data_IF_113040484070
#
_entry.id   IF_113040484070
#
_cell.length_a   1.000
_cell.length_b   1.000
_cell.length_c   1.000
_cell.angle_alpha   90.00
_cell.angle_beta   90.00
_cell.angle_gamma   90.00
#
_symmetry.space_group_name_H-M   'P 1'
#
loop_
_entity.id
_entity.type
_entity.pdbx_description
1 polymer ?
#
# COMPACT_ATOMS: atom_id res chain seq x y z
N UNK A 1 -29.33 28.61 46.40
CA UNK A 1 -28.46 27.12 46.17
C UNK A 1 -28.11 26.11 44.55
N UNK A 2 -29.70 26.18 44.62
CA UNK A 2 -29.66 25.44 42.77
C UNK A 2 -28.70 25.58 41.51
N UNK A 3 -28.11 26.83 41.27
CA UNK A 3 -27.36 27.33 40.14
C UNK A 3 -25.58 26.91 40.66
N UNK A 4 -24.99 26.88 41.58
CA UNK A 4 -24.12 26.53 41.77
C UNK A 4 -23.74 24.96 41.28
N UNK A 5 -25.06 24.20 41.77
CA UNK A 5 -24.85 22.63 41.56
C UNK A 5 -25.01 22.30 40.19
N UNK A 6 -26.05 23.15 39.48
CA UNK A 6 -26.21 22.88 37.77
C UNK A 6 -24.96 23.60 37.20
N UNK A 7 -23.61 24.44 37.23
CA UNK A 7 -22.63 24.28 36.71
C UNK A 7 -21.82 23.41 36.97
N UNK A 8 -21.74 23.10 38.29
CA UNK A 8 -20.69 22.05 38.71
C UNK A 8 -21.39 20.88 37.58
N UNK A 9 -22.27 20.43 37.66
CA UNK A 9 -22.99 18.79 36.73
C UNK A 9 -22.13 19.04 35.27
N UNK A 10 -22.55 20.46 34.77
CA UNK A 10 -22.36 21.30 33.37
C UNK A 10 -20.29 20.86 33.41
N UNK A 11 -20.18 21.25 34.02
CA UNK A 11 -18.56 20.76 33.94
C UNK A 11 -17.94 19.58 34.48
N UNK A 12 -18.73 19.00 34.80
CA UNK A 12 -18.41 17.29 35.07
C UNK A 12 -18.70 16.29 33.98
N UNK A 13 -19.58 17.09 33.26
CA UNK A 13 -20.12 16.35 31.82
C UNK A 13 -19.41 17.07 30.95
N UNK A 14 -18.99 18.10 30.46
CA UNK A 14 -18.13 18.64 29.52
C UNK A 14 -16.72 17.65 30.04
N UNK A 15 -15.89 17.74 30.86
CA UNK A 15 -14.97 16.89 31.97
C UNK A 15 -15.29 15.40 31.03
N UNK A 16 -16.27 15.21 31.34
CA UNK A 16 -16.27 13.36 30.64
C UNK A 16 -16.40 13.22 29.18
N UNK A 17 -16.93 14.13 28.52
CA UNK A 17 -16.68 14.22 27.07
C UNK A 17 -15.33 14.46 26.62
N UNK A 18 -14.99 15.26 27.09
CA UNK A 18 -13.00 15.95 26.77
C UNK A 18 -12.51 14.34 27.19
N UNK A 19 -12.61 13.34 28.07
CA UNK A 19 -12.18 12.36 28.12
C UNK A 19 -12.25 11.12 27.32
N UNK A 20 -13.55 10.97 27.02
CA UNK A 20 -14.04 10.00 26.03
C UNK A 20 -12.93 10.51 24.42
N UNK A 21 -13.23 11.86 24.10
CA UNK A 21 -12.67 12.13 22.92
C UNK A 21 -10.89 12.57 23.19
N UNK A 22 -10.25 12.48 24.13
CA UNK A 22 -8.60 12.28 24.78
C UNK A 22 -8.82 10.44 24.21
N UNK A 23 -9.49 9.60 24.82
CA UNK A 23 -9.19 8.29 24.71
C UNK A 23 -9.28 7.89 23.20
N UNK A 24 -10.40 8.17 22.89
CA UNK A 24 -10.22 8.17 21.12
C UNK A 24 -9.28 8.58 20.30
N UNK A 25 -8.78 9.50 20.74
CA UNK A 25 -7.45 9.79 19.82
C UNK A 25 -6.96 9.49 20.62
N UNK A 26 -6.30 9.01 21.31
CA UNK A 26 -4.90 8.07 21.65
C UNK A 26 -4.99 6.78 21.36
N UNK A 27 -6.37 6.10 21.36
CA UNK A 27 -6.64 4.54 20.65
C UNK A 27 -5.90 4.89 18.87
N UNK A 28 -6.41 5.94 18.76
CA UNK A 28 -6.15 5.97 16.69
C UNK A 28 -4.77 6.21 16.41
N UNK A 29 -4.11 7.24 17.55
CA UNK A 29 -2.77 7.41 17.43
C UNK A 29 -1.69 6.46 17.76
N UNK A 30 -2.45 5.55 18.72
CA UNK A 30 -1.55 4.43 19.08
C UNK A 30 -1.76 3.28 18.12
N UNK A 31 -2.82 3.00 17.14
CA UNK A 31 -3.08 2.01 15.95
C UNK A 31 -2.20 2.65 14.64
N UNK A 32 -1.93 3.92 14.50
CA UNK A 32 -1.61 4.28 13.91
C UNK A 32 0.39 4.19 14.08
N UNK A 33 0.67 4.32 14.83
CA UNK A 33 2.20 3.97 15.77
C UNK A 33 2.15 1.74 15.32
N UNK A 34 1.52 1.12 15.71
CA UNK A 34 1.29 -0.20 15.43
C UNK A 34 1.64 -0.56 14.20
N UNK A 35 0.55 -0.01 13.40
CA UNK A 35 0.99 -0.21 11.70
C UNK A 35 1.93 0.94 10.96
N UNK A 36 2.24 1.67 11.91
CA UNK A 36 3.81 2.28 11.46
C UNK A 36 5.17 1.63 11.56
N UNK A 37 4.89 0.78 12.74
CA UNK A 37 6.19 -0.22 12.85
C UNK A 37 5.93 -0.94 12.02
N UNK A 38 5.06 -1.87 12.16
CA UNK A 38 4.89 -3.20 11.37
C UNK A 38 5.15 -2.92 9.79
N UNK A 39 5.04 -1.65 9.03
CA UNK A 39 5.45 -1.25 7.32
C UNK A 39 7.24 -0.94 8.04
N UNK A 40 7.17 0.01 8.49
CA UNK A 40 8.49 0.68 8.50
C UNK A 40 9.36 -1.16 8.66
N UNK A 41 9.65 -1.85 9.77
CA UNK A 41 10.04 -3.20 9.75
C UNK A 41 10.17 -4.18 8.71
N UNK A 42 9.03 -4.25 7.69
CA UNK A 42 9.16 -4.99 6.17
C UNK A 42 9.39 -3.80 5.22
N UNK A 43 9.41 -2.87 5.53
CA UNK A 43 9.90 -1.92 4.25
C UNK A 43 11.53 -1.75 4.79
N UNK A 44 12.23 -1.91 5.31
CA UNK A 44 13.57 -1.89 6.41
C UNK A 44 14.46 -3.26 5.66
N UNK A 45 13.28 -4.44 5.53
CA UNK A 45 13.98 -5.44 4.85
C UNK A 45 14.53 -5.02 3.39
N UNK A 46 13.53 -4.15 2.76
CA UNK A 46 14.17 -3.77 0.70
C UNK A 46 14.62 -2.55 0.61
N UNK A 47 15.97 -2.74 -0.33
CA UNK A 47 16.74 -2.05 -0.24
C UNK A 47 17.06 -1.76 -1.74
N UNK A 48 17.36 -0.27 -2.26
CA UNK A 48 17.97 -0.52 -3.48
C UNK A 48 19.44 -0.51 -3.26
N UNK A 49 20.00 -1.40 -3.99
CA UNK A 49 21.57 -1.82 -4.66
C UNK A 49 22.23 -0.92 -5.33
N UNK A 50 23.13 -0.21 -4.97
CA UNK A 50 24.23 0.12 -5.97
C UNK A 50 24.67 -0.60 -7.05
N UNK A 51 24.62 -1.66 -7.26
CA UNK A 51 25.01 -2.44 -8.52
C UNK A 51 23.57 -2.55 -9.42
N UNK A 52 24.50 -1.86 -10.55
CA UNK A 52 23.62 -1.91 -11.93
C UNK A 52 23.78 -3.57 -12.26
N UNK A 53 23.31 -4.15 -12.16
CA UNK A 53 23.30 -5.94 -12.56
C UNK A 53 22.58 -5.73 -14.21
N UNK A 54 23.55 -5.88 -14.93
CA UNK A 54 22.98 -6.02 -16.25
C UNK A 54 21.66 -6.52 -15.88
N UNK A 55 20.58 -6.10 -17.34
CA UNK A 55 19.62 -5.69 -17.53
C UNK A 55 19.60 -7.64 -17.52
N UNK A 56 18.83 -8.23 -16.74
CA UNK A 56 18.60 -9.66 -16.45
C UNK A 56 17.70 -10.03 -17.82
N UNK A 57 18.29 -10.52 -18.52
CA UNK A 57 17.84 -11.10 -20.07
C UNK A 57 16.43 -11.73 -19.55
N UNK A 58 15.27 -10.86 -20.39
CA UNK A 58 14.17 -11.16 -20.75
C UNK A 58 14.51 -12.74 -21.19
N UNK A 59 14.46 -13.77 -20.62
CA UNK A 59 13.94 -15.07 -21.31
C UNK A 59 13.06 -15.30 -21.61
N UNK A 60 12.98 -15.26 -23.03
CA UNK A 60 11.45 -15.48 -23.37
C UNK A 60 10.96 -16.38 -23.21
N UNK A 61 9.76 -16.40 -22.50
CA UNK A 61 8.85 -17.63 -22.28
C UNK A 61 9.33 -18.85 -23.61
N UNK A 62 9.36 -19.91 -23.15
CA UNK A 62 9.05 -20.80 -24.22
C UNK A 62 8.08 -21.41 -24.50
N UNK A 63 7.33 -20.72 -25.27
CA UNK A 63 6.47 -20.98 -25.74
C UNK A 63 5.81 -22.83 -25.70
N UNK A 64 5.32 -22.89 -25.12
CA UNK A 64 4.05 -24.46 -25.00
C UNK A 64 3.00 -24.10 -25.84
N UNK A 65 2.56 -24.64 -27.06
CA UNK A 65 1.85 -24.45 -28.19
C UNK A 65 0.90 -25.06 -27.41
N UNK A 66 -0.44 -24.20 -27.37
CA UNK A 66 -1.85 -24.76 -26.97
C UNK A 66 -2.76 -23.47 -27.89
N UNK A 67 -3.34 -23.96 -28.76
CA UNK A 67 -4.13 -23.72 -29.90
C UNK A 67 -5.26 -22.34 -29.05
N UNK A 68 -4.77 -20.98 -28.97
CA UNK A 68 -6.20 -19.74 -29.31
C UNK A 68 -5.57 -18.94 -29.96
N UNK A 69 -5.70 -18.65 -31.49
CA UNK A 69 -5.22 -18.25 -32.64
C UNK A 69 -6.28 -16.14 -32.39
N UNK A 70 -5.04 -16.01 -31.15
CA UNK A 70 -4.85 -14.36 -31.16
C UNK A 70 -3.42 -14.12 -31.04
N UNK A 71 -2.93 -13.54 -32.14
CA UNK A 71 -1.51 -13.64 -32.35
C UNK A 71 -1.77 -11.71 -31.81
N UNK A 72 -1.23 -11.07 -31.08
CA UNK A 72 -1.20 -10.03 -30.88
C UNK A 72 0.45 -9.45 -31.73
N UNK A 73 0.14 -9.75 -32.92
CA UNK A 73 1.35 -8.62 -33.52
C UNK A 73 2.08 -7.35 -32.72
N UNK A 74 3.21 -7.88 -31.12
CA UNK A 74 3.56 -6.66 -30.87
C UNK A 74 4.14 -5.50 -31.20
N UNK A 75 3.51 -4.68 -31.75
CA UNK A 75 3.62 -3.62 -32.90
C UNK A 75 3.26 -1.92 -32.18
N UNK A 76 3.54 -2.20 -30.65
CA UNK A 76 3.46 -1.17 -29.48
C UNK A 76 4.70 -0.46 -29.54
N UNK A 77 5.09 0.83 -29.31
CA UNK A 77 6.30 1.46 -29.34
C UNK A 77 6.78 0.70 -28.38
N UNK A 78 8.05 0.29 -28.72
CA UNK A 78 9.79 0.04 -27.72
C UNK A 78 9.57 1.31 -26.93
N UNK A 79 8.89 1.41 -25.57
CA UNK A 79 9.26 2.50 -24.37
C UNK A 79 10.94 1.68 -23.91
N UNK A 80 11.61 2.48 -24.09
CA UNK A 80 13.32 2.95 -23.50
C UNK A 80 12.35 2.54 -22.05
N UNK A 81 12.46 1.21 -21.36
CA UNK A 81 11.75 0.81 -20.23
C UNK A 81 13.11 1.60 -19.14
N UNK A 82 12.88 2.50 -19.13
CA UNK A 82 14.16 3.13 -18.04
C UNK A 82 14.60 2.47 -16.81
N UNK A 83 15.45 2.44 -16.80
CA UNK A 83 16.35 1.71 -15.47
C UNK A 83 15.42 1.53 -14.71
N UNK A 84 15.04 0.21 -14.40
CA UNK A 84 14.17 -0.45 -12.91
C UNK A 84 15.10 0.19 -11.98
N UNK A 85 14.64 0.58 -11.27
CA UNK A 85 15.45 0.58 -9.71
C UNK A 85 15.45 -0.52 -8.83
N UNK A 86 16.60 -0.45 -8.75
CA UNK A 86 17.45 -2.12 -8.44
C UNK A 86 16.71 -2.31 -6.57
N UNK A 87 15.39 -2.62 -6.70
CA UNK A 87 14.75 -3.05 -5.64
C UNK A 87 15.41 -4.38 -5.31
N UNK A 88 16.12 -4.35 -4.35
CA UNK A 88 16.06 -6.00 -3.73
C UNK A 88 15.21 -5.86 -2.31
N UNK A 89 14.28 -7.38 -2.88
CA UNK A 89 13.43 -7.91 -2.24
C UNK A 89 13.33 -8.89 -2.20
N UNK A 90 12.96 -9.74 -1.20
CA UNK A 90 12.83 -11.21 -0.36
C UNK A 90 11.50 -11.46 -0.76
N UNK A 91 11.08 -11.93 -2.23
CA UNK A 91 9.66 -12.10 -2.15
C UNK A 91 9.22 -13.56 -1.50
N UNK A 92 10.49 -14.38 -1.44
CA UNK A 92 10.23 -15.85 -0.97
C UNK A 92 9.71 -15.91 0.43
N UNK A 93 10.66 -14.69 1.31
CA UNK A 93 10.54 -14.72 2.83
C UNK A 93 9.05 -13.73 3.05
N UNK A 94 8.58 -12.69 2.41
CA UNK A 94 6.99 -12.33 2.15
C UNK A 94 6.07 -13.09 2.51
N UNK A 95 6.43 -14.00 1.09
CA UNK A 95 5.43 -14.90 0.18
C UNK A 95 4.85 -15.84 1.58
N UNK A 96 6.12 -16.33 2.24
CA UNK A 96 6.42 -17.03 3.42
C UNK A 96 5.40 -16.67 5.07
N UNK A 97 5.70 -15.30 5.09
CA UNK A 97 4.98 -14.47 6.21
C UNK A 97 3.61 -14.63 5.88
N UNK A 98 3.13 -14.17 4.59
CA UNK A 98 1.58 -13.88 4.49
C UNK A 98 1.87 -14.51 3.03
N UNK A 99 0.74 -15.39 3.03
CA UNK A 99 0.76 -16.38 1.33
C UNK A 99 -0.20 -15.86 0.79
N UNK A 100 -0.87 -14.68 0.97
CA UNK A 100 -2.11 -13.58 0.17
C UNK A 100 -1.03 -12.52 -0.84
N UNK A 101 0.31 -12.26 0.16
CA UNK A 101 1.45 -11.52 -0.94
C UNK A 101 1.56 -11.91 -2.56
N UNK A 102 1.29 -10.59 -3.38
CA UNK A 102 1.41 -10.63 -4.77
C UNK A 102 2.41 -9.57 -5.87
N UNK A 103 3.09 -9.08 -4.46
CA UNK A 103 3.94 -8.13 -5.18
C UNK A 103 4.40 -6.84 -4.15
N UNK A 104 5.33 -6.07 -4.83
CA UNK A 104 5.64 -4.96 -4.00
C UNK A 104 5.42 -4.09 -4.86
N UNK A 105 4.91 -3.04 -4.17
CA UNK A 105 4.54 -1.24 -4.81
C UNK A 105 5.49 -0.39 -4.30
N UNK A 106 6.27 -0.03 -5.34
CA UNK A 106 7.14 1.40 -4.90
C UNK A 106 6.97 2.04 -6.41
N UNK A 107 6.80 3.61 -5.51
CA UNK A 107 6.14 4.87 -6.49
C UNK A 107 7.33 5.90 -5.46
N UNK A 108 8.92 6.02 -6.32
CA UNK A 108 9.42 6.90 -5.70
C UNK A 108 9.13 8.29 -5.43
N UNK A 109 8.26 9.05 -5.98
CA UNK A 109 8.16 10.60 -6.14
C UNK A 109 7.09 10.48 -5.36
N UNK A 110 6.64 9.50 -4.53
CA UNK A 110 4.94 9.78 -3.67
C UNK A 110 6.12 8.98 -2.73
N UNK A 111 7.07 8.70 -2.22
CA UNK A 111 7.42 7.80 -1.00
C UNK A 111 6.64 6.57 -0.78
N UNK A 112 5.72 5.94 -1.75
CA UNK A 112 5.22 4.64 -1.41
C UNK A 112 6.16 3.64 -1.46
N UNK A 113 6.03 2.58 -0.68
CA UNK A 113 6.82 1.51 -1.12
C UNK A 113 6.27 0.73 0.37
N UNK A 114 5.34 -0.29 -0.22
CA UNK A 114 4.43 -1.40 0.39
C UNK A 114 4.61 -2.75 -0.02
N UNK A 115 4.15 -3.58 0.82
CA UNK A 115 3.86 -4.88 0.59
C UNK A 115 2.35 -4.74 -0.52
N UNK A 116 2.05 -6.01 -0.95
CA UNK A 116 0.52 -5.74 -1.61
C UNK A 116 0.05 -7.21 -1.40
N UNK A 117 -1.15 -7.47 -0.90
CA UNK A 117 -1.71 -8.52 -0.64
C UNK A 117 -2.99 -8.54 -1.93
N UNK A 118 -3.75 -10.03 -1.65
CA UNK A 118 -4.97 -10.17 -2.28
C UNK A 118 -6.40 -10.46 -0.99
N UNK A 119 -6.65 -10.32 -0.63
CA UNK A 119 -7.92 -10.48 -0.11
C UNK A 119 -9.12 -11.58 -0.44
N UNK A 120 -10.25 -12.46 0.46
CA UNK A 120 -10.89 -12.70 0.61
C UNK A 120 -11.86 -11.96 -0.65
N UNK A 121 -12.29 -10.69 0.02
CA UNK A 121 -13.06 -9.62 -0.83
C UNK A 121 -11.96 -8.28 -0.83
N UNK A 122 -12.97 -7.24 -0.85
CA UNK A 122 -12.67 -5.80 -1.03
C UNK A 122 -12.70 -5.32 0.04
N UNK A 123 -13.07 -5.61 1.34
CA UNK A 123 -13.17 -5.40 2.53
C UNK A 123 -12.12 -5.54 3.40
N UNK A 124 -11.59 -7.08 3.85
CA UNK A 124 -11.13 -7.33 4.74
C UNK A 124 -9.57 -6.34 5.32
N UNK A 125 -9.16 -6.40 4.01
CA UNK A 125 -7.46 -5.60 3.98
C UNK A 125 -7.80 -3.65 4.18
N UNK A 126 -9.03 -3.69 4.43
CA UNK A 126 -9.56 -2.19 4.45
C UNK A 126 -9.16 -2.15 6.62
N UNK A 127 -9.28 -3.26 7.38
CA UNK A 127 -9.42 -3.42 8.46
C UNK A 127 -8.03 -4.33 8.96
N UNK A 128 -7.48 -4.61 8.07
CA UNK A 128 -5.71 -5.35 8.40
C UNK A 128 -4.96 -5.02 7.88
N UNK A 129 -3.56 -5.06 8.97
CA UNK A 129 -2.39 -5.31 7.95
C UNK A 129 -2.03 -6.30 7.60
N UNK A 130 -0.49 -6.57 7.37
CA UNK A 130 0.01 -7.21 6.00
C UNK A 130 -0.22 -8.32 6.90
N UNK A 131 0.36 -8.51 8.49
CA UNK A 131 0.27 -9.58 9.67
C UNK A 131 -1.10 -10.22 9.71
N UNK A 132 -2.04 -9.21 9.28
CA UNK A 132 -3.52 -9.93 9.30
C UNK A 132 -3.42 -9.56 11.10
N UNK A 133 -3.42 -7.90 11.80
CA UNK A 133 -3.81 -7.65 12.75
C UNK A 133 -4.71 -6.66 12.29
N UNK A 134 -5.68 -6.24 13.17
CA UNK A 134 -6.91 -5.67 13.35
C UNK A 134 -6.43 -3.95 13.09
N UNK A 135 -6.34 -3.32 12.24
CA UNK A 135 -5.88 -1.91 12.48
C UNK A 135 -6.61 -0.80 11.89
N UNK A 136 -6.50 0.34 11.74
CA UNK A 136 -7.48 1.17 10.66
C UNK A 136 -6.54 1.72 9.78
N UNK A 137 -5.20 1.27 9.13
CA UNK A 137 -4.55 1.95 8.49
C UNK A 137 -4.64 0.88 7.33
N UNK A 138 -4.72 0.18 7.57
CA UNK A 138 -5.14 -1.32 6.65
C UNK A 138 -3.62 -1.80 5.82
N UNK A 139 -4.12 -2.38 4.68
CA UNK A 139 -2.99 -3.09 3.66
C UNK A 139 -3.11 -2.31 2.72
N UNK A 140 -1.89 -2.12 1.76
CA UNK A 140 -2.09 -2.46 0.29
C UNK A 140 -2.79 -3.56 -0.36
N UNK A 141 -3.98 -3.63 -0.87
CA UNK A 141 -4.25 -4.84 -1.53
C UNK A 141 -4.71 -4.86 -3.38
N UNK A 142 -5.26 -6.10 -3.60
CA UNK A 142 -5.75 -6.04 -5.07
C UNK A 142 -6.91 -6.40 -4.85
N UNK A 143 -7.94 -6.19 -6.05
CA UNK A 143 -9.19 -6.49 -6.34
C UNK A 143 -9.02 -7.92 -5.86
N UNK A 144 -10.22 -8.47 -5.31
CA UNK A 144 -10.33 -9.76 -5.11
C UNK A 144 -10.48 -10.28 -6.38
N UNK A 145 -11.41 -9.55 -7.43
CA UNK A 145 -11.87 -10.42 -8.92
C UNK A 145 -10.79 -10.02 -9.82
N UNK A 146 -9.68 -9.69 -9.15
CA UNK A 146 -8.38 -10.14 -10.26
C UNK A 146 -7.77 -11.40 -10.13
N UNK A 147 -7.25 -11.43 -11.49
CA UNK A 147 -6.37 -13.20 -11.32
C UNK A 147 -5.09 -12.79 -10.56
N UNK A 148 -5.11 -14.37 -10.42
CA UNK A 148 -4.28 -14.32 -9.03
C UNK A 148 -2.63 -14.05 -9.19
N UNK A 149 -2.05 -14.08 -10.23
CA UNK A 149 -0.82 -14.24 -11.22
C UNK A 149 -0.63 -12.82 -11.80
N UNK A 150 -1.79 -11.69 -11.55
CA UNK A 150 -1.92 -10.49 -12.62
C UNK A 150 -2.09 -9.98 -13.75
N UNK A 151 -2.63 -11.35 -14.27
CA UNK A 151 -2.73 -11.54 -15.76
C UNK A 151 -4.08 -10.72 -16.08
N UNK A 152 -4.59 -10.46 -15.52
CA UNK A 152 -5.91 -9.37 -15.75
C UNK A 152 -5.30 -8.30 -16.14
N UNK A 153 -6.27 -8.25 -17.28
CA UNK A 153 -6.20 -6.38 -18.35
C UNK A 153 -6.31 -5.12 -17.21
N UNK A 154 -7.22 -5.29 -16.50
CA UNK A 154 -6.89 -4.07 -15.23
C UNK A 154 -6.67 -4.88 -13.65
N UNK A 155 -5.99 -4.18 -13.41
CA UNK A 155 -5.53 -4.51 -12.11
C UNK A 155 -5.95 -3.16 -11.15
N UNK A 156 -7.27 -3.27 -9.73
CA UNK A 156 -7.47 -1.86 -8.94
C UNK A 156 -6.77 -2.51 -8.04
N UNK A 157 -5.37 -1.71 -7.53
CA UNK A 157 -5.27 -1.67 -6.47
C UNK A 157 -5.47 -0.60 -5.49
N UNK A 158 -6.31 -1.11 -3.57
CA UNK A 158 -6.56 0.01 -3.27
C UNK A 158 -5.68 -0.08 -1.72
N UNK A 159 -5.80 1.05 -1.29
CA UNK A 159 -4.92 1.43 -0.03
C UNK A 159 -6.20 2.82 0.81
N UNK A 160 -5.67 2.66 2.34
CA UNK A 160 -6.33 4.14 3.04
C UNK A 160 -5.02 5.48 2.55
N UNK A 161 -6.28 6.64 2.24
CA UNK A 161 -5.84 7.89 2.33
C UNK A 161 -5.58 8.24 3.65
N UNK A 162 -4.41 8.13 4.51
CA UNK A 162 -3.98 8.31 5.84
C UNK A 162 -3.50 9.68 5.90
N UNK A 163 -4.08 10.08 6.87
CA UNK A 163 -3.87 12.19 7.49
C UNK A 163 -2.49 12.05 7.35
N UNK A 164 -1.51 11.18 7.89
CA UNK A 164 -0.06 11.31 8.05
C UNK A 164 0.66 11.04 6.43
N UNK A 165 0.15 11.07 5.17
CA UNK A 165 0.48 10.53 4.65
C UNK A 165 1.27 9.10 4.10
N UNK A 166 1.03 8.31 5.30
CA UNK A 166 1.20 6.91 4.90
C UNK A 166 0.01 6.21 3.71
N UNK A 167 0.71 4.70 3.39
CA UNK A 167 -0.26 4.14 2.25
C UNK A 167 -0.43 5.33 1.85
N UNK A 168 -1.69 5.05 0.56
CA UNK A 168 -1.97 6.14 -0.21
C UNK A 168 -2.50 7.35 0.07
N UNK A 169 -2.16 7.99 1.41
CA UNK A 169 -2.20 9.29 1.95
C UNK A 169 -1.74 10.28 1.05
N UNK A 170 -0.46 9.92 0.19
CA UNK A 170 0.79 10.66 -0.13
C UNK A 170 -0.14 10.96 -1.78
N UNK A 171 -0.97 10.09 -2.39
CA UNK A 171 -1.42 10.22 -3.52
C UNK A 171 -2.22 12.03 -3.55
N UNK A 172 -2.57 11.99 -2.96
CA UNK A 172 -3.34 13.70 -2.72
C UNK A 172 -2.62 14.88 -3.16
N UNK A 173 -1.11 14.11 -2.98
CA UNK A 173 -0.28 15.24 -3.62
C UNK A 173 -0.21 15.74 -4.84
N UNK A 174 -0.73 15.13 -5.60
CA UNK A 174 -0.78 14.88 -7.10
C UNK A 174 -1.64 15.74 -7.41
N UNK A 175 -2.85 15.90 -6.63
CA UNK A 175 -3.78 17.14 -7.14
C UNK A 175 -3.69 18.35 -6.99
N UNK A 176 -2.97 18.45 -6.13
CA UNK A 176 -3.02 19.99 -5.64
C UNK A 176 -0.99 20.26 -6.40
N UNK A 177 -0.09 19.20 -6.70
CA UNK A 177 1.17 19.75 -7.31
C UNK A 177 1.68 18.20 -8.10
N UNK A 178 0.85 18.10 -9.40
CA UNK A 178 1.35 16.66 -10.61
C UNK A 178 2.70 16.71 -11.00
N UNK A 179 3.60 17.82 -10.79
CA UNK A 179 4.93 18.00 -10.91
C UNK A 179 5.98 16.28 -10.70
N UNK A 180 5.96 16.17 -9.31
CA UNK A 180 6.58 14.83 -9.25
C UNK A 180 6.27 13.58 -9.73
N UNK A 181 4.54 13.62 -10.32
CA UNK A 181 4.61 12.00 -11.51
C UNK A 181 5.20 12.58 -12.68
N UNK A 182 4.77 14.10 -13.38
CA UNK A 182 5.45 14.15 -14.65
C UNK A 182 7.03 14.56 -15.01
N UNK A 183 8.06 14.32 -13.71
CA UNK A 183 9.39 14.36 -13.33
C UNK A 183 9.42 12.72 -13.36
N UNK A 184 8.96 11.88 -12.95
CA UNK A 184 9.14 10.62 -12.85
C UNK A 184 7.58 9.84 -12.58
N UNK A 185 7.21 9.02 -13.78
CA UNK A 185 5.87 8.83 -14.21
C UNK A 185 6.03 7.41 -13.91
N UNK A 186 6.90 6.42 -13.10
CA UNK A 186 6.83 4.88 -13.27
C UNK A 186 6.15 4.76 -11.45
N UNK A 187 5.59 3.73 -11.69
CA UNK A 187 4.69 2.89 -10.76
C UNK A 187 5.72 1.37 -10.91
N UNK A 188 6.36 0.84 -10.24
CA UNK A 188 6.54 -0.36 -9.94
C UNK A 188 6.04 -1.16 -9.46
N UNK A 189 5.90 -2.52 -9.88
CA UNK A 189 5.36 -3.27 -9.21
C UNK A 189 5.41 -4.67 -9.56
#
# INVERSE_FOLDING_TARGET
MKKKTKKRIGIAVCAVVMAVAGYNVYTIRQEYAEAGGEYDDIAGSVYLSDEAKEAVPIEEPKEKESDTQFAFEDDGPKYDIGTYPNLVIDHAALKKAQPNYKGWLYVPCLEISYPVVQGPDNDYYLHHTFEETENVAGCIFIDSNCEADLSSYNTFVYGHNMKNGSMFGSLRKLITNPKPIQDDPYIYF
#
